data_IF_591320461588
#
_entry.id   IF_591320461588
#
_cell.length_a   1.000
_cell.length_b   1.000
_cell.length_c   1.000
_cell.angle_alpha   90.00
_cell.angle_beta   90.00
_cell.angle_gamma   90.00
#
_symmetry.space_group_name_H-M   'P 1'
#
loop_
_entity.id
_entity.type
_entity.pdbx_description
1 polymer ?
#
# COMPACT_ATOMS: atom_id res chain seq x y z
N UNK A 1 11.15 9.79 -15.09
CA UNK A 1 12.03 8.23 -14.16
C UNK A 1 10.85 7.20 -14.99
N UNK A 2 9.35 7.12 -15.32
CA UNK A 2 8.72 6.28 -15.74
C UNK A 2 9.23 5.52 -16.91
N UNK A 3 10.26 6.40 -17.80
CA UNK A 3 10.78 5.76 -19.02
C UNK A 3 11.91 4.73 -18.60
N UNK A 4 12.76 5.24 -17.53
CA UNK A 4 13.90 4.04 -17.14
C UNK A 4 13.54 2.92 -16.45
N UNK A 5 12.08 2.97 -15.23
CA UNK A 5 11.31 1.49 -15.32
C UNK A 5 10.75 1.02 -15.97
N UNK A 6 10.54 1.47 -17.34
CA UNK A 6 9.58 0.51 -18.45
C UNK A 6 11.18 -0.01 -18.80
N UNK A 7 12.04 0.48 -19.41
CA UNK A 7 13.38 0.06 -20.08
C UNK A 7 13.92 -0.98 -19.09
N UNK A 8 14.13 -0.54 -18.07
CA UNK A 8 14.18 -1.90 -16.98
C UNK A 8 13.33 -3.14 -16.94
N UNK A 9 12.17 -2.75 -17.24
CA UNK A 9 11.14 -3.69 -17.44
C UNK A 9 11.45 -4.64 -18.89
N UNK A 10 11.46 -4.09 -19.63
CA UNK A 10 12.04 -4.38 -20.52
C UNK A 10 13.15 -5.01 -21.17
N UNK A 11 13.84 -4.86 -19.93
CA UNK A 11 15.28 -6.15 -19.71
C UNK A 11 14.90 -6.89 -19.05
N UNK A 12 14.74 -7.30 -17.71
CA UNK A 12 13.93 -8.41 -17.85
C UNK A 12 13.21 -9.33 -18.61
N UNK A 13 12.27 -8.83 -19.06
CA UNK A 13 11.64 -9.46 -20.27
C UNK A 13 12.97 -10.25 -21.15
N UNK A 14 13.33 -9.68 -21.69
CA UNK A 14 14.27 -9.52 -22.46
C UNK A 14 15.52 -11.28 -21.71
N UNK A 15 15.91 -10.88 -20.49
CA UNK A 15 16.38 -11.81 -19.68
C UNK A 15 15.45 -12.79 -19.72
N UNK A 16 14.42 -12.90 -19.29
CA UNK A 16 13.64 -14.04 -19.21
C UNK A 16 13.32 -15.03 -20.50
N UNK A 17 13.43 -14.01 -22.00
CA UNK A 17 13.24 -14.72 -23.15
C UNK A 17 14.61 -15.40 -23.07
N UNK A 18 15.81 -14.89 -23.02
CA UNK A 18 17.03 -15.79 -23.20
C UNK A 18 17.61 -17.30 -22.22
N UNK A 19 16.56 -16.87 -20.68
CA UNK A 19 16.59 -18.31 -20.18
C UNK A 19 15.99 -19.17 -20.29
N UNK A 20 14.81 -19.02 -21.35
CA UNK A 20 13.74 -19.68 -22.36
C UNK A 20 14.57 -20.29 -23.32
N UNK A 21 15.26 -20.10 -23.82
CA UNK A 21 15.93 -20.34 -24.96
C UNK A 21 17.56 -20.92 -24.81
N UNK A 22 17.86 -21.06 -23.41
CA UNK A 22 19.45 -21.37 -23.29
C UNK A 22 19.05 -22.70 -21.91
N UNK A 23 18.06 -22.96 -21.60
CA UNK A 23 17.66 -23.90 -20.47
C UNK A 23 16.74 -24.74 -20.54
N UNK A 24 15.65 -24.53 -21.84
CA UNK A 24 14.34 -25.14 -22.11
C UNK A 24 13.29 -25.05 -20.70
N UNK A 25 13.76 -23.94 -19.56
CA UNK A 25 13.35 -24.15 -18.21
C UNK A 25 12.23 -22.82 -18.24
N UNK A 26 11.19 -23.62 -17.85
CA UNK A 26 10.13 -22.63 -17.49
C UNK A 26 10.27 -21.67 -16.16
N UNK A 27 11.34 -21.41 -15.79
CA UNK A 27 11.74 -20.04 -15.06
C UNK A 27 12.08 -19.16 -15.57
N UNK A 28 12.40 -18.68 -16.88
CA UNK A 28 12.00 -17.94 -17.84
C UNK A 28 10.74 -17.25 -17.96
N UNK A 29 9.75 -17.88 -18.08
CA UNK A 29 8.48 -17.20 -17.69
C UNK A 29 7.93 -16.56 -16.87
N UNK A 30 8.61 -17.04 -15.75
CA UNK A 30 8.34 -16.82 -14.25
C UNK A 30 8.91 -15.51 -13.92
N UNK A 31 10.46 -15.34 -14.70
CA UNK A 31 11.22 -14.18 -14.46
C UNK A 31 10.27 -12.73 -15.48
N UNK A 32 9.85 -13.26 -16.55
CA UNK A 32 8.89 -12.88 -17.57
C UNK A 32 7.73 -11.89 -16.61
N UNK A 33 7.55 -13.10 -16.06
CA UNK A 33 5.80 -12.43 -14.99
C UNK A 33 6.00 -11.14 -14.10
N UNK A 34 7.55 -11.15 -13.68
CA UNK A 34 7.83 -9.87 -12.60
C UNK A 34 7.57 -8.64 -13.29
N UNK A 35 8.12 -8.34 -14.35
CA UNK A 35 8.21 -7.32 -15.38
C UNK A 35 6.46 -7.34 -15.85
N UNK A 36 5.92 -8.15 -15.94
CA UNK A 36 4.33 -8.10 -16.64
C UNK A 36 3.31 -7.81 -15.33
N UNK A 37 4.00 -8.10 -13.99
CA UNK A 37 3.08 -7.70 -12.67
C UNK A 37 3.33 -5.91 -12.58
N UNK A 38 4.50 -5.55 -12.35
CA UNK A 38 5.08 -3.95 -12.72
C UNK A 38 4.13 -3.52 -13.58
N UNK A 39 3.58 -4.03 -14.44
CA UNK A 39 3.27 -3.54 -15.81
C UNK A 39 1.31 -3.32 -15.25
N UNK A 40 1.24 -4.42 -14.90
CA UNK A 40 -0.58 -5.10 -14.42
C UNK A 40 -1.22 -4.62 -13.11
N UNK A 41 0.14 -3.94 -12.07
CA UNK A 41 0.05 -3.44 -10.63
C UNK A 41 -1.49 -2.60 -10.59
N UNK A 42 -2.11 -1.49 -11.97
CA UNK A 42 -3.42 -1.18 -11.69
C UNK A 42 -4.63 -2.19 -11.34
N UNK A 43 -4.50 -2.79 -12.50
CA UNK A 43 -5.18 -3.77 -12.72
C UNK A 43 -5.46 -5.03 -11.72
N UNK A 44 -4.21 -5.94 -11.38
CA UNK A 44 -3.92 -6.39 -10.18
C UNK A 44 -4.65 -5.49 -8.76
N UNK A 45 -4.47 -4.25 -8.42
CA UNK A 45 -5.14 -4.10 -7.31
C UNK A 45 -7.06 -3.65 -7.66
N UNK A 46 -7.32 -4.21 -9.05
CA UNK A 46 -9.08 -4.04 -9.41
C UNK A 46 -9.53 -5.10 -8.98
N UNK A 47 -8.67 -6.33 -9.40
CA UNK A 47 -8.94 -7.49 -9.39
C UNK A 47 -9.42 -7.86 -7.76
N UNK A 48 -8.00 -7.79 -6.73
CA UNK A 48 -7.97 -7.99 -5.40
C UNK A 48 -9.13 -7.17 -4.63
N UNK A 49 -10.14 -5.94 -5.32
CA UNK A 49 -11.24 -5.04 -4.89
C UNK A 49 -12.26 -6.54 -4.47
N UNK A 50 -12.37 -7.57 -5.21
CA UNK A 50 -13.58 -8.72 -4.94
C UNK A 50 -12.69 -9.62 -4.62
N UNK A 51 -12.72 -10.66 -3.93
CA UNK A 51 -11.97 -11.85 -3.15
C UNK A 51 -12.37 -12.84 -4.32
N UNK A 52 -13.55 -13.14 -4.80
CA UNK A 52 -13.98 -14.14 -5.85
C UNK A 52 -13.33 -13.98 -6.69
N UNK A 53 -13.08 -12.72 -7.73
CA UNK A 53 -12.29 -12.45 -9.01
C UNK A 53 -10.91 -12.61 -8.41
N UNK A 54 -10.37 -12.63 -7.71
CA UNK A 54 -8.78 -12.19 -7.10
C UNK A 54 -8.80 -14.05 -7.30
N UNK A 55 -9.29 -14.74 -6.50
CA UNK A 55 -9.11 -16.12 -6.28
C UNK A 55 -9.63 -16.84 -7.78
N UNK A 56 -10.21 -16.44 -8.66
CA UNK A 56 -10.71 -17.08 -9.47
C UNK A 56 -9.33 -16.75 -10.61
N UNK A 57 -8.78 -15.38 -10.75
CA UNK A 57 -8.02 -14.66 -11.74
C UNK A 57 -6.16 -15.80 -11.28
N UNK A 58 -6.16 -16.32 -9.67
CA UNK A 58 -4.99 -16.71 -9.52
C UNK A 58 -4.55 -17.71 -9.87
N UNK A 59 -6.40 -19.12 -9.74
CA UNK A 59 -6.56 -20.02 -10.14
C UNK A 59 -6.28 -20.39 -11.59
N UNK A 60 -6.58 -19.28 -12.60
CA UNK A 60 -6.30 -19.53 -13.91
C UNK A 60 -4.88 -19.56 -14.11
N UNK A 61 -4.18 -18.56 -13.39
CA UNK A 61 -2.59 -18.50 -13.45
C UNK A 61 -2.07 -19.66 -13.33
N UNK A 62 -2.57 -20.67 -12.33
CA UNK A 62 -1.55 -21.28 -11.31
C UNK A 62 -2.14 -22.52 -12.50
N UNK A 63 -3.14 -22.80 -12.83
CA UNK A 63 -3.49 -23.69 -13.95
C UNK A 63 -2.57 -23.79 -15.15
N UNK A 64 -2.21 -22.26 -15.50
CA UNK A 64 -1.29 -22.38 -16.96
C UNK A 64 0.05 -22.74 -16.03
N UNK A 65 0.53 -22.22 -15.46
CA UNK A 65 1.97 -22.45 -14.50
C UNK A 65 2.06 -21.57 -13.01
N UNK A 66 2.17 -23.04 -12.24
CA UNK A 66 2.22 -22.77 -10.74
C UNK A 66 3.80 -21.87 -10.50
N UNK A 67 4.61 -21.90 -11.24
CA UNK A 67 5.73 -21.25 -10.97
C UNK A 67 5.27 -19.68 -11.85
N UNK A 68 4.85 -19.35 -12.20
CA UNK A 68 4.51 -18.21 -12.86
C UNK A 68 3.84 -17.55 -11.56
N UNK A 69 2.82 -18.44 -11.01
CA UNK A 69 1.37 -17.81 -10.07
C UNK A 69 2.71 -17.48 -9.09
N UNK A 70 3.07 -18.17 -8.43
CA UNK A 70 4.30 -18.06 -7.23
C UNK A 70 5.20 -16.81 -7.23
N UNK A 71 5.73 -16.48 -8.22
CA UNK A 71 6.73 -15.91 -8.86
C UNK A 71 5.96 -14.27 -8.56
N UNK A 72 4.88 -14.42 -9.53
CA UNK A 72 3.80 -12.96 -9.99
C UNK A 72 3.06 -13.09 -8.44
N UNK A 73 2.92 -13.58 -7.62
CA UNK A 73 2.20 -13.58 -6.07
C UNK A 73 3.10 -12.74 -5.27
N UNK A 74 4.10 -13.39 -5.25
CA UNK A 74 5.39 -13.08 -4.26
C UNK A 74 5.92 -11.35 -4.65
N UNK A 75 6.09 -11.32 -6.17
CA UNK A 75 6.33 -9.85 -6.70
C UNK A 75 5.31 -9.04 -6.38
N UNK A 76 3.86 -8.90 -6.60
CA UNK A 76 3.15 -8.41 -6.10
C UNK A 76 2.90 -7.66 -4.58
N UNK A 77 2.73 -8.78 -3.68
CA UNK A 77 3.57 -8.60 -2.20
C UNK A 77 4.39 -7.48 -1.92
N UNK A 78 5.56 -8.03 -2.23
CA UNK A 78 6.37 -6.62 -2.10
C UNK A 78 5.95 -6.05 -2.83
N UNK A 79 5.81 -5.41 -4.00
CA UNK A 79 5.25 -4.10 -4.45
C UNK A 79 4.31 -3.75 -4.18
N UNK A 80 3.53 -4.23 -3.44
CA UNK A 80 2.80 -3.44 -2.15
C UNK A 80 2.78 -2.80 -1.05
N UNK A 81 3.72 -4.28 -0.37
CA UNK A 81 4.64 -3.68 0.73
C UNK A 81 4.96 -2.42 0.71
N UNK A 82 6.12 -2.35 -0.53
CA UNK A 82 6.83 -1.20 -0.94
C UNK A 82 6.43 0.07 -1.09
N UNK A 83 4.82 -0.08 -1.67
CA UNK A 83 3.67 1.44 -1.89
C UNK A 83 3.65 1.35 -0.35
N UNK A 84 2.94 0.52 0.15
CA UNK A 84 2.61 0.93 1.66
C UNK A 84 3.35 1.25 2.60
N UNK A 85 4.44 0.82 2.69
CA UNK A 85 6.03 1.95 3.38
C UNK A 85 5.70 3.68 2.33
N UNK A 86 5.65 3.54 1.56
CA UNK A 86 5.75 5.19 1.05
C UNK A 86 4.26 5.45 1.36
N UNK A 87 3.46 4.90 1.49
CA UNK A 87 2.17 5.59 2.08
C UNK A 87 2.12 5.68 3.43
N UNK A 88 3.10 5.64 4.37
CA UNK A 88 3.15 6.23 5.78
C UNK A 88 3.26 7.47 5.76
N UNK A 89 2.58 8.22 5.75
CA UNK A 89 3.27 9.86 6.00
C UNK A 89 3.88 9.68 7.31
N UNK A 90 4.98 10.46 7.61
CA UNK A 90 5.47 11.19 8.56
C UNK A 90 4.16 12.14 9.12
N UNK A 91 2.97 11.28 9.60
CA UNK A 91 1.88 12.31 10.04
C UNK A 91 1.64 12.47 11.45
N UNK A 92 2.46 13.65 12.24
CA UNK A 92 2.94 13.61 13.20
C UNK A 92 1.43 13.48 13.95
N UNK A 93 0.63 12.75 14.20
CA UNK A 93 -0.57 12.18 15.24
C UNK A 93 -0.95 13.25 15.78
N UNK A 94 -2.24 14.22 14.74
CA UNK A 94 -2.94 15.19 15.41
C UNK A 94 -3.86 14.72 16.22
N UNK A 95 -3.39 14.48 17.25
CA UNK A 95 -3.97 15.00 18.83
C UNK A 95 -5.35 15.12 18.61
N UNK A 96 -6.42 14.95 18.25
CA UNK A 96 -7.58 15.46 18.09
C UNK A 96 -7.60 15.99 19.27
N UNK A 97 -7.15 17.56 19.85
CA UNK A 97 -7.49 17.96 20.87
C UNK A 97 -8.92 18.03 20.99
N UNK A 98 -9.14 17.57 21.52
CA UNK A 98 -10.69 17.30 22.35
C UNK A 98 -11.19 19.41 22.95
N UNK A 99 -12.01 19.34 21.98
CA UNK A 99 -12.39 20.55 22.13
C UNK A 99 -12.89 20.63 23.70
N UNK A 100 -12.33 21.26 24.79
CA UNK A 100 -12.53 21.35 25.94
C UNK A 100 -13.72 22.45 26.13
N UNK A 101 -15.16 22.25 26.25
CA UNK A 101 -16.10 23.13 26.45
C UNK A 101 -16.68 23.19 28.08
N UNK A 102 -16.18 24.52 28.63
CA UNK A 102 -16.80 25.12 29.76
C UNK A 102 -17.98 24.34 29.91
N UNK A 103 -18.21 23.54 30.68
CA UNK A 103 -20.33 22.52 31.10
C UNK A 103 -20.31 24.28 32.28
N UNK A 104 -19.93 25.41 32.52
CA UNK A 104 -20.98 26.54 33.06
C UNK A 104 -21.42 27.45 32.06
N UNK A 105 -20.37 27.51 30.91
CA UNK A 105 -20.49 28.55 30.12
C UNK A 105 -20.90 28.39 28.43
N UNK A 106 -20.76 26.76 27.97
CA UNK A 106 -20.95 26.26 26.76
C UNK A 106 -19.63 27.21 25.67
N UNK A 107 -18.58 27.64 26.19
CA UNK A 107 -17.84 28.22 25.26
C UNK A 107 -15.94 27.42 25.32
N UNK A 108 -15.70 27.16 23.98
CA UNK A 108 -14.45 26.76 24.10
C UNK A 108 -13.48 27.06 25.00
N UNK A 109 -12.98 26.28 25.66
CA UNK A 109 -11.82 27.01 26.28
C UNK A 109 -10.58 26.51 25.54
N UNK A 110 -9.80 27.75 25.49
CA UNK A 110 -8.39 27.79 24.51
C UNK A 110 -6.95 27.32 26.03
N UNK A 111 -7.23 27.26 26.72
CA UNK A 111 -6.34 27.00 27.40
C UNK A 111 -6.76 25.80 28.73
N UNK A 112 -6.13 25.11 28.84
CA UNK A 112 -6.18 23.52 30.25
C UNK A 112 -6.43 23.82 31.52
N UNK A 113 -5.75 25.33 32.31
CA UNK A 113 -5.95 25.43 33.42
C UNK A 113 -7.03 25.75 33.65
N UNK A 114 -8.26 25.11 34.38
CA UNK A 114 -9.19 25.63 35.15
C UNK A 114 -8.39 26.72 36.69
N UNK A 115 -8.88 28.05 36.01
CA UNK A 115 -8.93 29.08 37.31
C UNK A 115 -9.84 28.88 38.56
N UNK A 116 -9.53 27.74 39.19
CA UNK A 116 -10.39 27.46 40.44
C UNK A 116 -9.46 28.49 41.29
N UNK A 117 -10.02 29.79 41.16
CA UNK A 117 -9.06 31.00 41.92
C UNK A 117 -10.93 31.46 42.41
N UNK A 118 -11.67 30.94 43.54
CA UNK A 118 -12.18 31.26 44.08
C UNK A 118 -12.70 32.80 44.96
N UNK A 119 -12.69 33.84 43.89
CA UNK A 119 -12.72 34.92 44.09
C UNK A 119 -13.82 36.20 43.44
N UNK A 120 -14.71 35.84 43.90
CA UNK A 120 -16.11 36.34 44.20
C UNK A 120 -16.92 36.39 44.89
N UNK A 121 -16.52 36.80 45.95
CA UNK A 121 -18.02 37.53 46.37
C UNK A 121 -17.21 38.62 47.75
N UNK A 122 -17.92 39.75 48.02
CA UNK A 122 -17.48 40.84 49.19
C UNK A 122 -18.05 40.43 50.11
N UNK A 123 -17.34 40.71 51.47
CA UNK A 123 -18.33 41.89 52.54
C UNK A 123 -17.23 42.58 53.31
N UNK A 124 -17.82 43.98 53.48
CA UNK A 124 -17.24 44.51 54.25
C UNK A 124 -15.50 45.42 54.26
#
# INVERSE_FOLDING_TARGET
MRHILNLVALAVILLGVAMIETNDNQWGLAVISVAVVFWLMPLLRLVHKNAVVMVVFWSGVAYFSWQVAVVALLAFVVFSATASIKRVPNTPAIKKQRFIVNPSSGLVMKNKHFDIAGNGFAIL
#
